data_IF_049260389031
#
_entry.id   IF_049260389031
#
_cell.length_a   1.000
_cell.length_b   1.000
_cell.length_c   1.000
_cell.angle_alpha   90.00
_cell.angle_beta   90.00
_cell.angle_gamma   90.00
#
_symmetry.space_group_name_H-M   'P 1'
#
loop_
_entity.id
_entity.type
_entity.pdbx_description
1 polymer ?
#
# COMPACT_ATOMS: atom_id res chain seq x y z
N UNK A 1 -14.63 0.04 18.76
CA UNK A 1 -15.20 -0.40 17.45
C UNK A 1 -16.36 0.94 17.83
N UNK A 2 -15.93 1.92 16.54
CA UNK A 2 -16.61 3.05 15.96
C UNK A 2 -17.38 2.17 14.09
N UNK A 3 -18.01 1.39 14.57
CA UNK A 3 -18.65 0.72 13.07
C UNK A 3 -19.77 1.99 12.70
N UNK A 4 -20.20 2.87 12.63
CA UNK A 4 -20.29 4.47 11.82
C UNK A 4 -19.45 5.21 10.98
N UNK A 5 -17.93 5.08 11.48
CA UNK A 5 -16.94 6.19 11.39
C UNK A 5 -16.49 5.16 10.01
N UNK A 6 -16.82 6.41 8.93
CA UNK A 6 -16.25 5.63 7.46
C UNK A 6 -15.00 5.04 7.49
N UNK A 7 -14.78 4.72 6.75
CA UNK A 7 -12.99 4.21 6.88
C UNK A 7 -12.45 4.91 5.96
N UNK A 8 -12.17 6.02 5.38
CA UNK A 8 -11.34 6.93 4.98
C UNK A 8 -10.81 7.40 6.32
N UNK A 9 -11.43 7.65 7.33
CA UNK A 9 -11.06 8.49 9.03
C UNK A 9 -9.87 6.90 9.29
N UNK A 10 -9.99 5.81 8.98
CA UNK A 10 -9.12 5.16 9.76
C UNK A 10 -7.56 5.00 8.73
N UNK A 11 -8.15 5.73 7.31
CA UNK A 11 -6.81 5.59 6.45
C UNK A 11 -6.18 7.27 6.59
N UNK A 12 -6.82 8.37 7.07
CA UNK A 12 -6.45 9.61 7.62
C UNK A 12 -5.20 8.88 8.93
N UNK A 13 -6.38 8.24 9.93
CA UNK A 13 -5.49 8.43 10.84
C UNK A 13 -3.96 6.96 11.10
N UNK A 14 -4.18 6.73 9.92
CA UNK A 14 -3.47 5.71 9.40
C UNK A 14 -2.16 6.54 8.81
N UNK A 15 -2.02 7.41 7.99
CA UNK A 15 -1.27 8.48 7.54
C UNK A 15 -0.80 9.15 7.94
N UNK A 16 -1.58 9.83 9.38
CA UNK A 16 -1.13 10.80 10.40
C UNK A 16 -0.07 10.17 11.34
N UNK A 17 -0.10 8.57 11.11
CA UNK A 17 0.68 7.99 12.33
C UNK A 17 2.37 8.16 11.76
N UNK A 18 2.32 8.41 10.11
CA UNK A 18 3.58 8.81 9.57
C UNK A 18 3.78 9.97 9.10
N UNK A 19 3.37 11.26 10.04
CA UNK A 19 3.18 12.24 9.41
C UNK A 19 3.26 12.81 8.08
N UNK A 20 2.03 12.00 7.10
CA UNK A 20 1.88 12.23 5.94
C UNK A 20 -0.10 12.56 6.46
N UNK A 21 -0.48 13.50 4.99
CA UNK A 21 -1.87 14.04 4.82
C UNK A 21 -2.19 13.07 3.43
N UNK A 22 -3.43 12.79 3.26
CA UNK A 22 -4.26 12.30 2.20
C UNK A 22 -3.67 12.75 0.82
N UNK A 23 -2.93 13.91 1.00
CA UNK A 23 -2.67 14.50 -0.17
C UNK A 23 -1.43 13.96 -0.64
N UNK A 24 -0.65 13.87 0.16
CA UNK A 24 0.80 13.38 -0.13
C UNK A 24 0.83 11.68 -0.70
N UNK A 25 -0.69 11.42 -0.88
CA UNK A 25 -0.82 9.49 -0.90
C UNK A 25 -1.28 9.89 -2.70
N UNK A 26 -0.45 10.41 -3.58
CA UNK A 26 -0.27 10.01 -4.88
C UNK A 26 0.06 9.76 -5.87
N UNK A 27 0.24 9.90 -7.39
CA UNK A 27 1.24 8.85 -8.19
C UNK A 27 2.67 9.08 -7.63
N UNK A 28 3.38 10.44 -7.21
CA UNK A 28 4.46 10.34 -6.76
C UNK A 28 4.78 9.53 -5.97
N UNK A 29 4.14 8.49 -4.85
CA UNK A 29 4.86 7.62 -4.19
C UNK A 29 5.15 5.97 -4.76
N UNK A 30 4.63 6.12 -6.03
CA UNK A 30 4.93 5.26 -7.01
C UNK A 30 6.12 6.05 -8.18
N UNK A 31 6.74 6.55 -8.05
CA UNK A 31 7.81 6.80 -8.76
C UNK A 31 9.48 6.88 -7.83
N UNK A 32 10.09 5.95 -9.12
CA UNK A 32 11.20 5.42 -8.56
C UNK A 32 12.07 6.47 -7.90
N UNK A 33 12.11 7.35 -8.39
CA UNK A 33 13.60 8.62 -7.91
C UNK A 33 12.71 8.66 -5.81
N UNK A 34 11.63 9.22 -5.53
CA UNK A 34 11.22 8.79 -4.09
C UNK A 34 11.56 7.43 -3.65
N UNK A 35 10.98 6.49 -4.49
CA UNK A 35 11.38 5.57 -3.85
C UNK A 35 12.49 4.84 -3.73
N UNK A 36 13.66 5.48 -4.50
CA UNK A 36 15.09 5.21 -4.44
C UNK A 36 15.67 6.38 -3.07
N UNK A 37 14.66 7.61 -2.67
CA UNK A 37 15.43 8.14 -1.92
C UNK A 37 14.62 7.29 -0.44
N UNK A 38 13.57 6.65 -0.29
CA UNK A 38 12.96 6.48 0.89
C UNK A 38 14.14 5.19 1.02
N UNK A 39 14.55 4.13 0.24
CA UNK A 39 15.86 2.76 0.12
C UNK A 39 16.87 3.64 0.74
N UNK A 40 17.48 4.69 0.04
CA UNK A 40 18.56 5.38 0.40
C UNK A 40 18.90 5.84 1.41
N UNK A 41 18.01 7.13 1.94
CA UNK A 41 17.73 8.30 3.15
C UNK A 41 16.82 7.86 4.48
N UNK A 42 16.14 6.84 4.38
CA UNK A 42 15.27 6.44 5.55
C UNK A 42 14.84 5.17 5.53
N UNK A 43 14.01 4.98 6.88
CA UNK A 43 14.12 3.50 7.47
C UNK A 43 12.71 2.67 5.97
N UNK A 44 13.56 2.36 4.89
CA UNK A 44 12.67 1.31 3.72
C UNK A 44 11.78 0.50 4.55
N UNK A 45 11.61 -0.13 5.83
CA UNK A 45 11.12 -1.46 6.74
C UNK A 45 9.46 -0.26 7.04
N UNK A 46 10.40 0.55 8.06
CA UNK A 46 8.99 1.51 8.68
C UNK A 46 8.44 2.85 7.70
N UNK A 47 9.45 3.22 7.09
CA UNK A 47 8.54 4.09 6.40
C UNK A 47 8.03 3.84 4.47
N UNK A 48 8.15 2.54 4.45
CA UNK A 48 7.49 2.07 2.84
C UNK A 48 6.72 1.04 3.26
N UNK A 49 7.60 -0.48 3.59
CA UNK A 49 7.27 -1.51 3.80
C UNK A 49 6.30 -1.90 4.91
N UNK A 50 6.05 -0.91 5.97
CA UNK A 50 5.01 -1.04 7.28
C UNK A 50 3.85 -0.32 6.66
N UNK A 51 4.08 0.21 6.39
CA UNK A 51 2.93 2.20 5.73
C UNK A 51 2.23 1.06 4.58
N UNK A 52 2.66 0.52 3.73
CA UNK A 52 2.15 0.00 2.75
C UNK A 52 0.91 -1.33 3.52
N UNK A 53 1.68 -2.06 4.13
CA UNK A 53 0.92 -3.20 4.41
C UNK A 53 0.17 -2.86 5.46
N UNK A 54 0.21 -1.54 6.08
CA UNK A 54 -0.96 -1.47 7.05
C UNK A 54 -2.67 -0.91 5.90
N UNK A 55 -1.93 -0.20 4.85
CA UNK A 55 -2.68 0.32 4.50
C UNK A 55 -3.79 -0.70 3.08
N UNK A 56 -2.80 -2.04 2.81
CA UNK A 56 -3.71 -2.88 2.04
C UNK A 56 -3.96 -4.00 3.03
N UNK A 57 -3.74 -4.16 4.51
CA UNK A 57 -4.49 -4.95 5.12
C UNK A 57 -5.78 -4.20 5.60
N UNK A 58 -5.99 -2.92 5.77
CA UNK A 58 -7.03 -2.23 6.35
C UNK A 58 -7.92 -2.02 5.40
N UNK A 59 -7.70 -1.77 3.89
CA UNK A 59 -8.88 -1.87 2.82
C UNK A 59 -9.15 -3.22 2.53
N UNK A 60 -8.35 -4.01 2.42
CA UNK A 60 -9.09 -5.52 2.65
C UNK A 60 -9.41 -6.75 3.61
N UNK A 61 -8.95 -5.75 4.66
CA UNK A 61 -10.02 -6.24 5.64
C UNK A 61 -11.60 -5.73 5.64
N UNK A 62 -11.96 -4.67 5.12
CA UNK A 62 -13.06 -4.09 4.94
C UNK A 62 -13.98 -5.23 4.16
N UNK A 63 -13.18 -5.98 2.86
CA UNK A 63 -13.96 -6.63 2.24
C UNK A 63 -14.50 -7.95 2.77
N UNK A 64 -13.59 -8.45 4.15
CA UNK A 64 -13.81 -9.60 4.94
C UNK A 64 -15.08 -9.34 5.19
N UNK A 65 -15.12 -8.11 6.60
CA UNK A 65 -15.97 -7.57 7.19
C UNK A 65 -17.39 -7.09 6.62
N UNK A 66 -17.43 -6.85 5.50
CA UNK A 66 -18.49 -5.85 4.46
C UNK A 66 -18.82 -6.33 3.15
N UNK A 67 -18.06 -7.04 2.43
CA UNK A 67 -17.50 -7.30 1.10
C UNK A 67 -17.87 -6.51 0.28
N UNK A 68 -16.96 -5.66 0.54
CA UNK A 68 -16.63 -4.06 -0.17
C UNK A 68 -15.66 -3.27 -0.01
N UNK A 69 -15.00 -3.00 -0.99
CA UNK A 69 -14.18 -1.52 -0.44
C UNK A 69 -14.72 -0.22 -0.97
N UNK A 70 -14.69 0.85 0.05
CA UNK A 70 -15.17 2.06 -0.14
C UNK A 70 -14.70 2.86 -1.28
N UNK A 71 -15.03 3.48 -1.89
CA UNK A 71 -14.51 4.33 -3.44
C UNK A 71 -13.60 5.32 -3.15
N UNK A 72 -13.74 6.06 -1.72
CA UNK A 72 -12.57 6.85 -0.91
C UNK A 72 -12.08 6.89 -1.17
N UNK A 73 -10.95 5.19 -0.69
CA UNK A 73 -10.43 4.17 -0.18
C UNK A 73 -9.41 3.93 -1.23
N UNK A 74 -10.29 3.08 -2.07
CA UNK A 74 -9.63 2.44 -3.04
C UNK A 74 -7.82 2.62 -3.93
N UNK A 75 -7.92 4.09 -4.54
CA UNK A 75 -6.90 4.77 -5.16
C UNK A 75 -5.73 5.19 -3.66
N UNK A 76 -5.73 4.93 -2.37
CA UNK A 76 -4.56 4.65 -1.82
C UNK A 76 -4.29 3.26 -1.49
N UNK A 77 -5.17 2.52 -1.49
CA UNK A 77 -5.02 1.07 -1.67
C UNK A 77 -4.20 0.51 -2.90
N UNK A 78 -4.79 0.74 -4.25
CA UNK A 78 -4.29 0.94 -5.34
C UNK A 78 -2.38 0.99 -5.52
N UNK A 79 -2.39 2.64 -4.97
CA UNK A 79 -0.92 3.22 -5.60
C UNK A 79 -0.18 2.77 -4.05
N UNK A 80 -0.58 1.96 -2.56
CA UNK A 80 0.31 1.06 -1.93
C UNK A 80 0.50 -0.33 -2.60
N UNK A 81 -0.39 -0.71 -3.33
CA UNK A 81 -0.07 -1.86 -4.21
C UNK A 81 0.97 -1.81 -5.13
N UNK A 82 0.85 -0.83 -6.05
CA UNK A 82 1.59 -0.35 -7.18
C UNK A 82 3.03 -0.16 -6.67
N UNK A 83 3.28 0.63 -5.64
CA UNK A 83 4.31 1.03 -5.09
C UNK A 83 5.36 -0.51 -4.49
N UNK A 84 4.63 -1.12 -3.90
CA UNK A 84 4.93 -2.51 -3.71
C UNK A 84 5.28 -3.37 -4.50
N UNK A 85 5.02 -3.18 -6.16
CA UNK A 85 4.98 -4.18 -7.37
C UNK A 85 6.44 -3.29 -8.16
N UNK A 86 6.73 -2.10 -7.74
CA UNK A 86 8.01 -1.66 -8.52
C UNK A 86 9.22 -2.43 -7.80
N UNK A 87 9.55 -2.29 -8.98
CA UNK A 87 11.41 -3.36 -9.13
C UNK A 87 12.35 -2.74 -8.16
N UNK A 88 12.48 -1.91 -7.55
CA UNK A 88 13.14 -1.25 -6.69
C UNK A 88 12.44 -2.03 -5.35
N UNK A 89 11.65 -1.51 -4.70
CA UNK A 89 10.85 -1.80 -3.86
C UNK A 89 10.61 -3.91 -3.59
N UNK A 90 11.02 -4.36 -4.43
CA UNK A 90 11.08 -6.39 -4.71
C UNK A 90 12.13 -6.23 -4.70
N UNK A 91 13.07 -5.89 -5.24
CA UNK A 91 14.61 -6.13 -5.19
C UNK A 91 15.48 -5.58 -3.49
N UNK A 92 14.88 -4.13 -3.24
CA UNK A 92 14.89 -3.93 -1.72
C UNK A 92 14.91 -5.04 -0.39
N UNK A 93 13.56 -6.07 -0.88
CA UNK A 93 13.00 -6.33 0.03
C UNK A 93 13.21 -7.96 0.17
N UNK A 94 13.86 -8.61 -1.48
CA UNK A 94 13.78 -9.98 -1.84
C UNK A 94 15.26 -10.23 -2.20
N UNK A 95 15.96 -9.14 -2.11
CA UNK A 95 17.65 -8.92 -2.92
C UNK A 95 17.43 -9.43 -4.02
N UNK A 96 18.32 -11.51 -4.35
CA UNK A 96 18.10 -11.47 -5.50
C UNK A 96 17.85 -13.17 -5.67
N UNK A 97 16.68 -12.99 -4.69
CA UNK A 97 15.73 -14.31 -4.76
C UNK A 97 14.49 -13.98 -6.08
N UNK A 98 15.00 -14.15 -7.27
CA UNK A 98 13.89 -13.95 -8.60
C UNK A 98 12.72 -14.60 -8.41
N UNK A 99 13.15 -16.14 -7.76
CA UNK A 99 11.11 -16.82 -7.68
C UNK A 99 10.63 -16.19 -6.47
N UNK A 100 11.08 -15.59 -5.46
CA UNK A 100 9.87 -14.89 -4.37
C UNK A 100 9.79 -13.44 -5.27
N UNK A 101 10.30 -12.62 -6.04
CA UNK A 101 10.09 -11.74 -6.52
C UNK A 101 8.72 -12.02 -7.46
N UNK A 102 9.16 -12.97 -8.20
CA UNK A 102 7.86 -13.27 -9.46
C UNK A 102 6.54 -13.93 -8.35
N UNK A 103 6.90 -14.55 -7.24
CA UNK A 103 5.21 -15.37 -7.15
C UNK A 103 4.92 -13.97 -6.14
N UNK A 104 5.57 -13.05 -5.53
CA UNK A 104 5.22 -12.00 -4.52
C UNK A 104 4.34 -10.67 -5.98
N UNK A 105 4.82 -10.39 -6.91
CA UNK A 105 4.45 -9.50 -7.92
C UNK A 105 3.02 -10.27 -8.60
N UNK A 106 2.84 -12.03 -8.53
CA UNK A 106 1.72 -12.36 -8.92
C UNK A 106 0.46 -12.11 -7.76
N UNK A 107 0.98 -12.42 -6.83
CA UNK A 107 0.40 -11.76 -5.43
C UNK A 107 -0.03 -10.43 -5.46
N UNK A 108 0.49 -9.69 -5.49
CA UNK A 108 -0.13 -8.10 -5.54
C UNK A 108 -1.18 -7.80 -6.79
N UNK A 109 -0.54 -8.42 -8.01
CA UNK A 109 -1.34 -8.30 -9.10
C UNK A 109 -3.07 -8.87 -8.70
N UNK A 110 -3.20 -10.16 -8.20
CA UNK A 110 -4.08 -11.03 -7.82
C UNK A 110 -4.89 -9.73 -6.62
N UNK A 111 -4.17 -8.80 -5.61
CA UNK A 111 -5.03 -7.92 -4.95
C UNK A 111 -5.64 -6.67 -5.64
N UNK A 112 -4.91 -6.28 -6.55
CA UNK A 112 -5.47 -5.60 -7.88
C UNK A 112 -6.33 -5.64 -8.29
N UNK A 113 -6.24 -6.73 -9.01
CA UNK A 113 -7.75 -7.34 -8.89
C UNK A 113 -9.16 -7.72 -8.75
N UNK A 114 -8.24 -8.08 -7.47
CA UNK A 114 -10.01 -8.07 -6.65
C UNK A 114 -10.34 -7.02 -6.31
N UNK A 115 -9.42 -5.60 -5.97
CA UNK A 115 -10.01 -4.24 -5.66
C UNK A 115 -10.25 -3.56 -6.57
N UNK A 116 -10.19 -4.01 -7.92
CA UNK A 116 -11.36 -3.40 -9.64
C UNK A 116 -12.49 -4.24 -9.17
N UNK A 117 -12.65 -5.37 -8.73
CA UNK A 117 -13.83 -5.50 -8.35
C UNK A 117 -15.06 -5.65 -7.01
N UNK A 118 -14.34 -4.93 -6.33
CA UNK A 118 -14.62 -4.68 -4.89
C UNK A 118 -15.57 -3.46 -4.64
#
# INVERSE_FOLDING_TARGET
ENPKTPIIECFIWILESWDLELEDFNDDIIDSENILKIIQDMDFYEELMSLDYTIIATGFGQVILQGKIDDDVKNIIQLSILRQMNSHVLDTFLGSNEQFKYERYLYLQKLLEILEDA
#
